data_IF_380320796883
#
_entry.id   IF_380320796883
#
_cell.length_a   1.000
_cell.length_b   1.000
_cell.length_c   1.000
_cell.angle_alpha   90.00
_cell.angle_beta   90.00
_cell.angle_gamma   90.00
#
_symmetry.space_group_name_H-M   'P 1'
#
loop_
_entity.id
_entity.type
_entity.pdbx_description
1 polymer ?
#
# COMPACT_ATOMS: atom_id res chain seq x y z
N UNK A 1 -14.61 34.79 34.74
CA UNK A 1 -14.77 34.76 33.01
C UNK A 1 -15.76 33.19 32.70
N UNK A 2 -16.34 33.01 32.28
CA UNK A 2 -16.75 31.39 32.36
C UNK A 2 -16.57 30.91 30.98
N UNK A 3 -15.40 30.55 30.31
CA UNK A 3 -15.08 29.97 28.97
C UNK A 3 -16.40 28.48 28.86
N UNK A 4 -17.03 28.93 28.08
CA UNK A 4 -18.73 27.63 28.12
C UNK A 4 -17.44 26.86 26.89
N UNK A 5 -17.86 25.51 27.03
CA UNK A 5 -17.43 24.77 26.57
C UNK A 5 -18.64 24.70 25.20
N UNK A 6 -18.05 24.56 23.68
CA UNK A 6 -18.96 24.32 22.69
C UNK A 6 -19.25 23.14 22.24
N UNK A 7 -20.51 22.53 22.67
CA UNK A 7 -20.88 21.29 21.58
C UNK A 7 -21.27 21.39 20.52
N UNK A 8 -20.61 21.41 19.69
CA UNK A 8 -21.51 20.64 17.97
C UNK A 8 -21.60 19.29 17.62
N UNK A 9 -22.50 18.61 17.93
CA UNK A 9 -22.97 17.05 16.96
C UNK A 9 -22.17 16.30 17.95
N UNK A 10 -22.31 16.35 19.77
CA UNK A 10 -22.10 15.50 20.49
C UNK A 10 -20.61 15.30 21.12
N UNK A 11 -19.60 16.26 20.17
CA UNK A 11 -18.67 16.83 20.98
C UNK A 11 -18.22 17.57 21.47
N UNK A 12 -17.68 17.57 22.59
CA UNK A 12 -17.11 18.45 23.75
C UNK A 12 -15.99 18.69 23.13
N UNK A 13 -15.92 20.18 23.02
CA UNK A 13 -14.66 20.75 22.46
C UNK A 13 -14.20 21.23 23.93
N UNK A 14 -13.02 21.35 24.45
CA UNK A 14 -12.43 21.66 25.80
C UNK A 14 -11.98 23.04 25.73
N UNK A 15 -12.54 24.35 26.41
CA UNK A 15 -12.44 25.53 25.96
C UNK A 15 -11.04 26.21 26.29
N UNK A 16 -10.67 26.42 24.69
CA UNK A 16 -8.93 27.16 24.78
C UNK A 16 -8.74 26.21 23.80
N UNK A 17 -9.15 25.21 22.92
CA UNK A 17 -8.93 24.48 21.92
C UNK A 17 -9.36 25.71 20.47
N UNK A 18 -8.50 26.51 19.91
CA UNK A 18 -8.95 26.92 18.69
C UNK A 18 -9.39 25.92 17.24
N UNK A 19 -10.74 26.19 16.54
CA UNK A 19 -11.83 25.20 15.97
C UNK A 19 -10.97 24.86 14.83
N UNK A 20 -9.70 25.71 14.22
CA UNK A 20 -9.07 25.52 13.60
C UNK A 20 -7.48 24.51 13.64
N UNK A 21 -7.18 24.15 14.95
CA UNK A 21 -6.54 23.47 15.67
C UNK A 21 -7.12 21.92 16.01
N UNK A 22 -8.53 22.31 16.16
CA UNK A 22 -9.07 20.79 16.33
C UNK A 22 -9.24 20.16 14.86
N UNK A 23 -9.64 21.08 13.72
CA UNK A 23 -9.51 20.14 12.07
C UNK A 23 -8.43 19.87 11.46
N UNK A 24 -7.00 20.58 12.46
CA UNK A 24 -5.44 20.39 12.29
C UNK A 24 -5.35 18.88 12.55
N UNK A 25 -5.72 19.13 13.85
CA UNK A 25 -5.94 17.21 14.41
C UNK A 25 -6.27 16.34 13.44
N UNK A 26 -7.89 16.34 13.42
CA UNK A 26 -8.70 15.19 13.13
C UNK A 26 -8.54 15.02 11.46
N UNK A 27 -7.81 16.18 10.70
CA UNK A 27 -6.89 15.58 9.30
C UNK A 27 -5.76 14.86 9.40
N UNK A 28 -4.81 15.13 10.81
CA UNK A 28 -3.80 14.54 10.75
C UNK A 28 -4.20 13.00 11.21
N UNK A 29 -4.91 13.07 12.27
CA UNK A 29 -5.21 11.83 12.87
C UNK A 29 -6.20 10.62 11.71
N UNK A 30 -6.90 11.57 10.43
CA UNK A 30 -7.71 10.51 9.52
C UNK A 30 -6.41 10.41 8.26
N UNK A 31 -5.12 11.27 8.10
CA UNK A 31 -3.95 11.04 7.39
C UNK A 31 -3.31 10.24 7.87
N UNK A 32 -3.12 9.82 9.19
CA UNK A 32 -2.50 8.76 9.39
C UNK A 32 -2.97 7.11 9.47
N UNK A 33 -4.28 7.21 9.51
CA UNK A 33 -4.78 6.11 9.14
C UNK A 33 -4.72 5.41 7.75
N UNK A 34 -5.16 6.46 6.86
CA UNK A 34 -5.08 6.18 5.32
C UNK A 34 -3.69 5.24 4.65
N UNK A 35 -2.19 5.47 5.83
CA UNK A 35 -1.22 4.78 5.29
C UNK A 35 -0.56 3.67 6.05
N UNK A 36 -0.75 2.38 5.05
CA UNK A 36 -0.19 1.09 5.10
C UNK A 36 -0.73 0.17 4.78
N UNK A 37 -0.75 -0.14 3.37
CA UNK A 37 -0.80 -1.54 2.56
C UNK A 37 0.76 -1.85 2.45
N UNK A 38 1.48 -2.06 3.26
CA UNK A 38 2.48 -2.90 2.40
C UNK A 38 2.12 -4.38 2.55
N UNK A 39 2.84 -4.30 1.16
CA UNK A 39 2.79 -5.92 0.30
C UNK A 39 3.33 -6.83 0.90
N UNK A 40 3.25 -7.52 2.15
CA UNK A 40 4.29 -8.59 2.65
C UNK A 40 4.37 -9.43 1.52
N UNK A 41 5.72 -9.34 0.77
CA UNK A 41 5.73 -10.71 -0.63
C UNK A 41 5.81 -12.04 0.48
N UNK A 42 4.85 -13.25 0.39
CA UNK A 42 5.18 -14.28 0.90
C UNK A 42 6.52 -15.10 0.65
N UNK A 43 7.31 -15.28 1.58
CA UNK A 43 8.42 -15.80 1.49
C UNK A 43 8.50 -17.43 0.48
N UNK A 44 8.50 -17.38 -0.57
CA UNK A 44 8.30 -18.73 -1.51
C UNK A 44 10.01 -19.65 -1.02
N UNK A 45 9.28 -21.03 -0.37
CA UNK A 45 10.34 -22.20 -0.21
C UNK A 45 10.78 -23.29 -1.29
N UNK A 46 11.74 -23.83 -1.42
CA UNK A 46 11.66 -25.05 -2.11
C UNK A 46 10.00 -26.03 -2.19
N UNK A 47 9.59 -26.58 -3.04
CA UNK A 47 8.48 -26.98 -3.22
C UNK A 47 6.84 -26.22 -3.02
N UNK A 48 7.02 -25.27 -3.11
CA UNK A 48 5.93 -24.34 -2.89
C UNK A 48 5.49 -23.49 -4.39
N UNK A 49 3.78 -23.93 -4.66
CA UNK A 49 3.73 -23.44 -5.85
C UNK A 49 4.39 -22.25 -6.17
N UNK A 50 4.92 -21.63 -7.26
CA UNK A 50 4.90 -20.38 -7.86
C UNK A 50 4.08 -19.68 -7.75
N UNK A 51 3.62 -18.48 -7.25
CA UNK A 51 2.21 -17.92 -8.01
C UNK A 51 2.32 -17.27 -9.43
N UNK A 52 1.44 -17.60 -9.38
CA UNK A 52 0.35 -16.79 -11.51
C UNK A 52 1.09 -16.03 -11.49
N UNK A 53 1.66 -15.29 -12.20
CA UNK A 53 2.13 -14.18 -12.83
C UNK A 53 1.64 -14.15 -14.40
N UNK A 54 1.21 -13.01 -14.59
CA UNK A 54 1.45 -12.72 -16.38
C UNK A 54 1.70 -11.40 -16.45
N UNK A 55 2.96 -11.47 -17.37
CA UNK A 55 4.25 -9.96 -17.77
C UNK A 55 4.10 -9.83 -19.31
N UNK A 56 4.04 -8.82 -19.66
CA UNK A 56 4.47 -8.47 -21.42
C UNK A 56 6.05 -8.74 -21.59
N UNK A 57 6.02 -9.20 -22.77
CA UNK A 57 7.55 -9.99 -23.19
C UNK A 57 8.27 -8.62 -23.86
N UNK A 58 9.34 -9.07 -24.54
CA UNK A 58 10.00 -8.09 -25.55
C UNK A 58 9.52 -7.84 -26.92
N UNK A 59 8.59 -9.34 -27.23
CA UNK A 59 7.23 -9.15 -27.92
C UNK A 59 6.02 -8.61 -28.42
N UNK A 60 6.25 -7.79 -26.89
CA UNK A 60 4.64 -7.29 -26.84
C UNK A 60 3.37 -7.92 -26.64
N UNK A 61 3.48 -9.31 -26.44
CA UNK A 61 2.26 -10.27 -26.13
C UNK A 61 2.16 -10.52 -24.57
N UNK A 62 1.44 -10.62 -24.06
CA UNK A 62 0.84 -11.69 -22.89
C UNK A 62 1.59 -12.77 -22.41
N UNK A 63 2.71 -12.66 -21.50
CA UNK A 63 2.75 -14.48 -21.24
C UNK A 63 2.45 -14.70 -19.32
N UNK A 64 2.23 -15.93 -19.56
CA UNK A 64 1.36 -16.38 -17.89
C UNK A 64 2.44 -17.25 -17.62
N UNK A 65 2.51 -18.01 -16.37
CA UNK A 65 2.83 -18.85 -15.98
C UNK A 65 2.45 -19.65 -16.17
N UNK A 66 0.96 -20.54 -15.98
CA UNK A 66 0.10 -20.88 -16.50
C UNK A 66 0.14 -21.53 -18.17
N UNK A 67 0.73 -20.93 -18.67
CA UNK A 67 0.65 -21.37 -20.57
C UNK A 67 1.73 -22.07 -20.17
N UNK A 68 2.79 -21.75 -19.30
CA UNK A 68 4.28 -22.98 -19.54
C UNK A 68 4.38 -23.97 -18.51
N UNK A 69 2.78 -24.68 -18.29
CA UNK A 69 2.80 -25.71 -17.31
C UNK A 69 3.23 -26.76 -18.15
N UNK A 70 3.83 -27.51 -17.19
CA UNK A 70 4.85 -29.04 -17.84
C UNK A 70 6.38 -28.73 -18.04
N UNK A 71 6.53 -27.30 -18.07
CA UNK A 71 7.95 -27.38 -18.47
C UNK A 71 9.10 -26.36 -17.51
N UNK A 72 10.34 -27.32 -17.72
CA UNK A 72 11.12 -26.05 -16.25
C UNK A 72 11.20 -24.97 -16.79
N UNK A 73 10.83 -24.09 -16.24
CA UNK A 73 11.10 -22.66 -16.14
C UNK A 73 12.10 -21.86 -15.01
N UNK A 74 12.87 -20.98 -15.82
CA UNK A 74 14.02 -20.28 -14.39
C UNK A 74 13.31 -18.79 -14.58
N UNK A 75 13.19 -18.42 -13.48
CA UNK A 75 12.49 -16.68 -13.29
C UNK A 75 14.02 -16.31 -12.49
N UNK A 76 14.35 -15.16 -13.39
CA UNK A 76 15.58 -14.19 -12.89
C UNK A 76 14.79 -12.69 -12.79
N UNK A 77 14.76 -12.13 -11.87
CA UNK A 77 14.93 -10.98 -11.89
C UNK A 77 16.05 -9.67 -11.88
N UNK A 78 15.91 -8.43 -12.32
CA UNK A 78 17.55 -7.49 -12.60
C UNK A 78 16.79 -5.92 -12.20
N UNK A 79 17.40 -5.22 -11.99
CA UNK A 79 16.88 -4.01 -11.29
C UNK A 79 16.67 -3.00 -13.05
N UNK A 80 16.87 -3.47 -14.17
CA UNK A 80 16.87 -2.05 -15.00
C UNK A 80 17.44 -2.85 -16.11
N UNK A 81 16.60 -2.66 -17.19
CA UNK A 81 17.04 -2.82 -18.93
C UNK A 81 18.38 -1.77 -19.51
N UNK A 82 19.33 -2.05 -20.17
CA UNK A 82 20.44 -1.46 -20.50
C UNK A 82 20.61 -0.50 -19.62
N UNK A 83 21.50 -0.67 -18.50
CA UNK A 83 22.01 -0.33 -17.43
C UNK A 83 23.68 -1.09 -17.18
N UNK A 84 24.33 -0.12 -17.19
CA UNK A 84 25.70 -0.49 -16.21
C UNK A 84 25.53 -1.63 -15.65
N UNK A 85 25.92 -2.97 -15.24
CA UNK A 85 25.35 -4.04 -14.22
C UNK A 85 26.18 -2.93 -12.59
#
# INVERSE_FOLDING_TARGET
>A
MSVGSLVIGGLVVPGGVDIMKVLLIVCVLVGMLATVTIASAQELGPGDAAPPFSLIGSDGEMHSLVELTGRTVVLAWFPKAFTGG
#
